data_IF_606342814292
#
_entry.id   IF_606342814292
#
_cell.length_a   1.000
_cell.length_b   1.000
_cell.length_c   1.000
_cell.angle_alpha   90.00
_cell.angle_beta   90.00
_cell.angle_gamma   90.00
#
_symmetry.space_group_name_H-M   'P 1'
#
loop_
_entity.id
_entity.type
_entity.pdbx_description
1 polymer ?
#
# COMPACT_ATOMS: atom_id res chain seq x y z
N UNK A 1 -3.49 -0.89 36.95
CA UNK A 1 -1.94 -0.23 35.82
C UNK A 1 -0.96 -0.72 35.75
N UNK A 2 -0.88 -1.87 34.69
CA UNK A 2 0.05 -3.22 35.24
C UNK A 2 0.21 -3.71 33.49
N UNK A 3 0.68 -3.28 32.55
CA UNK A 3 0.59 -3.64 31.26
C UNK A 3 1.24 -3.22 30.05
N UNK A 4 1.77 -2.01 30.54
CA UNK A 4 2.24 -0.90 29.53
C UNK A 4 4.07 -1.33 29.64
N UNK A 5 4.58 -2.30 29.94
CA UNK A 5 6.06 -2.32 29.78
C UNK A 5 5.81 -3.48 29.82
N UNK A 6 5.75 -4.19 28.53
CA UNK A 6 6.36 -5.69 28.48
C UNK A 6 6.50 -5.77 27.05
N UNK A 7 6.15 -5.03 26.13
CA UNK A 7 6.23 -5.21 24.82
C UNK A 7 7.78 -4.40 24.42
N UNK A 8 8.87 -3.97 24.96
CA UNK A 8 9.99 -3.20 24.76
C UNK A 8 11.05 -4.13 25.07
N UNK A 9 10.68 -4.97 25.61
CA UNK A 9 12.08 -6.18 26.65
C UNK A 9 12.49 -6.96 25.56
N UNK A 10 11.42 -7.64 24.44
CA UNK A 10 11.79 -8.63 24.61
C UNK A 10 13.11 -8.67 22.99
N UNK A 11 13.10 -8.06 22.45
CA UNK A 11 13.76 -7.48 21.57
C UNK A 11 15.50 -7.01 21.64
N UNK A 12 15.92 -7.42 23.13
CA UNK A 12 17.04 -6.81 23.50
C UNK A 12 18.60 -7.70 23.45
N UNK A 13 18.12 -9.42 23.46
CA UNK A 13 18.55 -10.35 24.14
C UNK A 13 19.30 -11.34 23.28
N UNK A 14 19.48 -11.16 22.49
CA UNK A 14 20.12 -11.67 21.64
C UNK A 14 20.97 -11.43 20.70
N UNK A 15 21.94 -10.85 21.70
CA UNK A 15 23.33 -10.15 20.80
C UNK A 15 24.57 -10.04 21.63
N UNK A 16 24.53 -11.69 22.00
CA UNK A 16 26.21 -12.19 22.33
C UNK A 16 26.06 -13.32 22.06
N UNK A 17 27.24 -14.29 21.47
CA UNK A 17 27.82 -14.93 20.20
C UNK A 17 26.90 -15.11 19.20
N UNK A 18 27.15 -14.50 18.43
CA UNK A 18 27.93 -15.67 16.62
C UNK A 18 28.79 -14.51 16.06
N UNK A 19 29.56 -15.42 15.61
CA UNK A 19 31.32 -15.41 14.99
C UNK A 19 30.75 -14.37 13.63
N UNK A 20 31.97 -13.45 13.45
CA UNK A 20 31.54 -12.67 11.69
C UNK A 20 30.84 -13.07 10.92
N UNK A 21 29.89 -13.03 11.18
CA UNK A 21 28.30 -12.59 9.80
C UNK A 21 28.81 -11.10 9.28
N UNK A 22 29.46 -11.10 8.06
CA UNK A 22 29.13 -9.74 7.24
C UNK A 22 27.26 -10.04 7.36
N UNK A 23 27.66 -8.72 7.81
CA UNK A 23 26.32 -7.91 7.42
C UNK A 23 26.04 -7.68 6.15
N UNK A 24 25.47 -8.46 5.68
CA UNK A 24 25.14 -8.25 4.34
C UNK A 24 24.02 -7.04 4.56
N UNK A 25 24.32 -5.67 4.36
CA UNK A 25 22.76 -4.60 4.20
C UNK A 25 22.16 -5.55 3.27
N UNK A 26 20.70 -5.75 3.57
CA UNK A 26 19.96 -6.29 2.51
C UNK A 26 20.12 -5.73 1.65
N UNK A 27 19.91 -6.04 0.20
CA UNK A 27 19.90 -5.18 -1.10
C UNK A 27 18.69 -4.56 -0.62
N UNK A 28 18.43 -3.35 -1.09
CA UNK A 28 17.42 -2.57 -1.33
C UNK A 28 16.73 -3.45 -2.10
N UNK A 29 15.11 -3.49 -1.70
CA UNK A 29 14.05 -5.22 -2.64
C UNK A 29 14.03 -4.33 -3.81
N UNK A 30 14.26 -4.92 -5.30
CA UNK A 30 14.03 -4.25 -6.15
C UNK A 30 12.64 -3.76 -6.05
N UNK A 31 11.81 -2.99 -6.78
CA UNK A 31 10.64 -2.27 -7.13
C UNK A 31 9.93 -3.17 -7.33
N UNK A 32 10.78 -3.78 -8.67
CA UNK A 32 9.61 -5.32 -9.46
C UNK A 32 9.50 -6.70 -8.29
N UNK A 33 10.32 -7.04 -7.28
CA UNK A 33 10.04 -7.42 -6.15
C UNK A 33 9.17 -7.36 -5.08
N UNK A 34 8.78 -5.79 -5.33
CA UNK A 34 8.14 -5.50 -3.98
C UNK A 34 7.00 -5.17 -4.63
N UNK A 35 6.92 -5.12 -5.83
CA UNK A 35 5.67 -5.16 -6.62
C UNK A 35 5.09 -6.16 -7.24
N UNK A 36 5.85 -7.34 -7.22
CA UNK A 36 5.12 -8.60 -7.46
C UNK A 36 4.87 -9.48 -6.04
N UNK A 37 5.41 -8.84 -4.93
CA UNK A 37 5.01 -9.45 -3.70
C UNK A 37 3.90 -8.60 -3.05
N UNK A 38 3.09 -7.12 -3.66
CA UNK A 38 1.99 -6.79 -3.46
C UNK A 38 0.92 -7.18 -4.37
N UNK A 39 1.17 -7.63 -5.43
CA UNK A 39 0.37 -8.22 -6.69
C UNK A 39 -0.02 -9.80 -5.99
N UNK A 40 1.06 -10.14 -5.44
CA UNK A 40 0.40 -11.60 -4.79
C UNK A 40 -0.37 -11.36 -3.60
N UNK A 41 0.12 -10.62 -2.49
CA UNK A 41 -0.68 -10.35 -1.29
C UNK A 41 -2.28 -9.97 -2.29
N UNK A 42 -2.44 -9.01 -3.00
CA UNK A 42 -3.71 -8.59 -3.08
C UNK A 42 -4.43 -9.75 -3.85
N UNK A 43 -3.86 -10.36 -4.82
CA UNK A 43 -4.83 -11.21 -5.30
C UNK A 43 -5.13 -12.18 -4.37
N UNK A 44 -4.11 -12.49 -3.27
CA UNK A 44 -4.95 -13.56 -1.76
C UNK A 44 -6.11 -12.98 -1.21
N UNK A 45 -5.85 -11.32 -1.37
CA UNK A 45 -6.84 -10.68 -0.59
C UNK A 45 -8.26 -10.74 -1.38
N UNK A 46 -8.40 -10.32 -2.60
CA UNK A 46 -9.55 -10.50 -3.18
C UNK A 46 -10.09 -12.04 -3.08
N UNK A 47 -9.22 -13.20 -2.82
CA UNK A 47 -10.12 -14.47 -2.70
C UNK A 47 -10.77 -14.02 -1.20
N UNK A 48 -10.15 -13.96 -0.58
CA UNK A 48 -10.42 -13.75 0.83
C UNK A 48 -11.95 -12.96 1.25
N UNK A 49 -11.77 -12.01 0.82
CA UNK A 49 -12.88 -10.94 0.56
C UNK A 49 -14.18 -11.30 -0.23
N UNK A 50 -13.75 -12.22 -1.37
CA UNK A 50 -15.05 -12.87 -1.85
C UNK A 50 -15.78 -14.21 -1.00
N UNK A 51 -14.86 -14.83 -0.20
CA UNK A 51 -14.93 -15.93 0.60
C UNK A 51 -15.59 -15.42 1.75
N UNK A 52 -15.48 -14.39 2.13
CA UNK A 52 -15.76 -13.84 3.68
C UNK A 52 -17.08 -12.65 3.01
N UNK A 53 -18.21 -13.14 2.68
CA UNK A 53 -19.11 -12.41 2.81
C UNK A 53 -19.49 -11.43 3.69
N UNK A 54 -19.68 -9.93 3.39
CA UNK A 54 -19.03 -8.89 4.67
C UNK A 54 -20.11 -8.38 5.57
N UNK A 55 -21.09 -9.17 5.89
CA UNK A 55 -22.54 -9.42 6.39
C UNK A 55 -22.18 -8.68 7.73
N UNK A 56 -21.26 -8.67 8.46
CA UNK A 56 -21.25 -8.11 9.82
C UNK A 56 -20.82 -6.55 9.99
N UNK A 57 -21.49 -5.98 10.80
CA UNK A 57 -21.42 -4.27 10.41
C UNK A 57 -20.13 -4.41 11.19
N UNK A 58 -19.30 -5.26 11.55
CA UNK A 58 -17.69 -4.60 12.07
C UNK A 58 -16.87 -5.63 11.10
N UNK A 59 -17.30 -5.95 10.09
CA UNK A 59 -16.01 -5.85 9.27
C UNK A 59 -16.29 -4.99 7.93
N UNK A 60 -17.65 -4.45 8.25
CA UNK A 60 -17.93 -2.94 7.19
C UNK A 60 -16.92 -1.81 7.94
N UNK A 61 -17.22 -1.58 9.32
CA UNK A 61 -16.48 -0.53 9.72
C UNK A 61 -15.21 -0.68 9.90
N UNK A 62 -14.78 -2.17 9.95
CA UNK A 62 -12.74 -2.15 9.54
C UNK A 62 -12.41 -1.58 7.71
N UNK A 63 -13.57 -1.73 7.13
CA UNK A 63 -13.22 -2.01 5.84
C UNK A 63 -13.18 -0.96 5.29
N UNK A 64 -14.57 -0.26 5.98
CA UNK A 64 -14.23 1.60 5.82
C UNK A 64 -13.36 2.45 6.57
N UNK A 65 -12.86 1.81 7.44
CA UNK A 65 -11.56 2.99 8.15
C UNK A 65 -10.24 2.02 7.21
N UNK A 66 -9.97 1.47 6.90
CA UNK A 66 -9.00 0.89 6.07
C UNK A 66 -8.79 1.70 4.71
N UNK A 67 -10.15 1.96 4.24
CA UNK A 67 -10.46 2.27 2.48
C UNK A 67 -9.98 3.84 2.78
N UNK A 68 -10.84 4.53 4.05
CA UNK A 68 -10.53 5.57 4.50
C UNK A 68 -8.61 5.95 4.44
N UNK A 69 -7.65 5.30 5.10
CA UNK A 69 -6.84 5.08 5.47
C UNK A 69 -5.65 5.02 4.21
N UNK A 70 -6.44 4.42 3.07
CA UNK A 70 -5.42 3.70 1.70
C UNK A 70 -5.81 4.90 0.97
N UNK A 71 -7.16 6.05 1.14
CA UNK A 71 -7.79 6.90 0.77
C UNK A 71 -6.32 8.18 1.14
N UNK A 72 -5.87 8.50 2.12
CA UNK A 72 -5.30 9.37 3.05
C UNK A 72 -3.70 8.85 1.99
N UNK A 73 -3.50 7.32 2.03
CA UNK A 73 -2.09 7.30 1.56
C UNK A 73 -1.95 7.48 0.10
N UNK A 74 -3.17 7.44 -0.56
CA UNK A 74 -3.49 7.60 -1.72
C UNK A 74 -2.93 8.86 -2.49
N UNK A 75 -3.96 9.71 -1.91
CA UNK A 75 -3.58 11.13 -1.48
C UNK A 75 -1.93 12.16 -1.43
N UNK A 76 -1.75 11.01 -0.51
CA UNK A 76 -0.32 11.81 -0.03
C UNK A 76 0.73 11.42 -1.36
N UNK A 77 0.61 10.13 -2.16
CA UNK A 77 1.45 9.67 -2.83
C UNK A 77 0.73 10.43 -4.00
N UNK A 78 -0.24 10.67 -4.55
CA UNK A 78 -0.73 11.67 -5.71
C UNK A 78 -0.13 13.03 -5.48
N UNK A 79 -0.08 13.89 -4.00
CA UNK A 79 0.21 14.88 -4.27
C UNK A 79 1.91 14.80 -4.12
N UNK A 80 2.76 13.85 -3.40
CA UNK A 80 4.38 13.83 -4.04
C UNK A 80 4.26 13.65 -5.63
N UNK A 81 3.81 13.03 -6.29
CA UNK A 81 4.32 12.62 -7.55
C UNK A 81 3.69 14.12 -8.49
N UNK A 82 2.82 14.46 -7.84
CA UNK A 82 2.37 16.11 -8.63
C UNK A 82 3.55 17.23 -8.35
N UNK A 83 3.79 17.01 -6.99
CA UNK A 83 4.93 18.49 -6.79
C UNK A 83 6.12 17.59 -7.37
N UNK A 84 6.40 16.71 -7.86
CA UNK A 84 7.74 16.21 -8.19
C UNK A 84 7.93 15.93 -9.81
N UNK A 85 6.56 16.07 -10.68
CA UNK A 85 6.20 15.71 -11.69
C UNK A 85 6.41 17.32 -12.43
N UNK A 86 6.40 18.50 -11.55
CA UNK A 86 6.17 19.82 -12.17
C UNK A 86 7.92 19.90 -12.14
N UNK A 87 9.08 19.11 -11.74
CA UNK A 87 10.17 18.79 -12.01
C UNK A 87 11.05 17.93 -12.95
N UNK A 88 9.68 17.42 -13.52
CA UNK A 88 10.13 16.24 -14.65
C UNK A 88 9.97 17.31 -16.43
N UNK A 89 9.93 17.13 -17.16
CA UNK A 89 9.39 17.10 -18.72
C UNK A 89 8.97 16.13 -19.76
N UNK A 90 8.53 16.55 -20.40
CA UNK A 90 8.64 15.62 -21.60
C UNK A 90 7.27 14.29 -21.02
N UNK A 91 7.18 13.16 -21.82
CA UNK A 91 6.60 12.01 -21.29
C UNK A 91 6.38 11.60 -20.01
N UNK A 92 7.67 11.64 -19.30
CA UNK A 92 7.58 11.38 -18.08
C UNK A 92 6.88 12.57 -16.79
N UNK A 93 7.08 13.90 -17.38
CA UNK A 93 6.10 14.79 -16.53
C UNK A 93 4.54 14.04 -17.06
N UNK A 94 4.06 13.96 -18.12
CA UNK A 94 2.69 13.79 -18.55
C UNK A 94 2.57 12.66 -17.51
N UNK A 95 3.20 10.74 -17.40
CA UNK A 95 2.80 9.60 -17.15
C UNK A 95 2.84 10.38 -15.62
N UNK A 96 3.66 10.97 -14.84
CA UNK A 96 3.26 11.38 -13.80
C UNK A 96 2.53 11.96 -13.02
N UNK A 97 1.88 13.16 -14.12
CA UNK A 97 1.08 13.64 -13.67
C UNK A 97 -0.77 12.93 -14.14
N UNK A 98 -0.83 11.64 -14.88
CA UNK A 98 -1.77 11.10 -15.14
C UNK A 98 -1.74 9.99 -13.88
N UNK A 99 -0.90 9.66 -13.38
CA UNK A 99 -0.60 8.66 -12.51
C UNK A 99 -1.22 9.25 -11.31
N UNK A 100 -0.38 10.99 -10.69
CA UNK A 100 -1.50 11.28 -9.58
C UNK A 100 -2.61 11.46 -9.91
N UNK A 101 -3.55 12.03 -10.79
CA UNK A 101 -4.54 12.68 -11.56
C UNK A 101 -5.43 11.38 -10.88
N UNK A 102 -4.98 9.61 -11.41
CA UNK A 102 -6.04 8.66 -11.44
C UNK A 102 -5.90 8.71 -9.53
N UNK A 103 -4.48 8.61 -9.29
CA UNK A 103 -5.15 8.40 -7.34
C UNK A 103 -5.42 9.50 -7.00
N UNK A 104 -5.90 10.61 -7.38
CA UNK A 104 -6.60 11.68 -7.03
C UNK A 104 -8.30 11.01 -7.07
N UNK A 105 -8.46 10.38 -8.24
CA UNK A 105 -9.92 9.79 -8.71
C UNK A 105 -10.10 8.70 -7.88
N UNK A 106 -9.24 8.11 -7.58
CA UNK A 106 -9.73 6.82 -6.34
C UNK A 106 -9.56 7.12 -5.15
N UNK A 107 -8.82 8.28 -4.61
CA UNK A 107 -9.58 8.77 -3.38
C UNK A 107 -10.44 9.59 -3.06
N UNK A 108 -11.34 10.04 -4.74
CA UNK A 108 -12.60 10.39 -4.05
C UNK A 108 -13.25 9.30 -4.14
N UNK A 109 -13.41 8.40 -5.05
CA UNK A 109 -14.00 7.08 -4.98
C UNK A 109 -13.94 6.61 -3.68
N UNK A 110 -12.88 6.28 -3.08
CA UNK A 110 -13.10 5.90 -1.84
C UNK A 110 -13.22 6.58 -0.31
N UNK A 111 -13.14 7.90 -0.94
CA UNK A 111 -14.13 8.35 0.44
C UNK A 111 -15.63 8.99 0.01
N UNK A 112 -15.77 8.25 -0.98
CA UNK A 112 -17.61 8.26 -0.97
C UNK A 112 -18.17 7.31 -0.24
N UNK A 113 -19.57 7.56 0.58
CA UNK A 113 -20.11 6.71 1.41
C UNK A 113 -20.57 5.25 1.04
N UNK A 114 -19.90 4.21 1.15
CA UNK A 114 -20.44 2.71 0.77
C UNK A 114 -21.89 2.14 1.89
N UNK A 115 -22.74 1.91 1.02
CA UNK A 115 -23.79 1.54 1.11
C UNK A 115 -23.76 0.01 2.24
N UNK A 116 -22.79 -0.65 1.88
CA UNK A 116 -22.71 -1.89 2.01
C UNK A 116 -21.30 -2.20 2.38
N UNK A 117 -20.60 -3.32 3.46
CA UNK A 117 -19.43 -3.79 3.28
C UNK A 117 -18.64 -4.33 2.08
N UNK A 118 -19.76 -5.13 1.17
CA UNK A 118 -18.74 -5.48 -0.14
C UNK A 118 -18.36 -4.76 -0.97
N UNK A 119 -19.20 -3.46 -1.41
CA UNK A 119 -19.03 -2.33 -1.91
C UNK A 119 -17.88 -1.51 -1.49
N UNK A 120 -18.02 -1.41 -0.41
CA UNK A 120 -16.36 -1.10 0.40
C UNK A 120 -15.34 -1.75 -0.10
N UNK A 121 -15.44 -3.07 0.16
CA UNK A 121 -14.11 -4.08 -0.31
C UNK A 121 -13.99 -4.15 -1.84
N UNK A 122 -14.71 -3.99 -2.89
CA UNK A 122 -15.23 -4.24 -4.33
C UNK A 122 -13.71 -2.46 -4.57
N UNK A 123 -14.50 -1.73 -4.00
CA UNK A 123 -13.80 -0.44 -3.93
C UNK A 123 -12.46 0.04 -3.79
N UNK A 124 -12.44 -0.70 -2.73
CA UNK A 124 -11.01 -0.97 -2.00
C UNK A 124 -10.16 -1.59 -2.94
N UNK A 125 -10.30 -2.78 -2.95
CA UNK A 125 -10.04 -3.48 -4.16
C UNK A 125 -9.27 -2.92 -5.72
N UNK A 126 -10.39 -2.08 -6.22
CA UNK A 126 -10.21 -1.90 -7.29
C UNK A 126 -9.09 -0.43 -6.74
N UNK A 127 -9.17 0.14 -5.97
CA UNK A 127 -8.16 0.89 -6.10
C UNK A 127 -6.99 0.81 -5.39
N UNK A 128 -6.89 -0.12 -4.74
CA UNK A 128 -5.43 -1.10 -4.75
C UNK A 128 -4.87 -1.15 -6.20
N UNK A 129 -5.67 -1.73 -7.05
CA UNK A 129 -5.33 -2.35 -8.40
C UNK A 129 -4.70 -0.91 -9.24
N UNK A 130 -5.45 -0.27 -9.17
CA UNK A 130 -5.30 1.20 -9.37
C UNK A 130 -3.77 1.90 -9.39
N UNK A 131 -3.61 1.78 -7.61
CA UNK A 131 -2.70 2.37 -7.28
C UNK A 131 -1.30 1.75 -7.67
N UNK A 132 -1.51 0.18 -7.81
CA UNK A 132 -0.46 -0.65 -8.37
C UNK A 132 0.27 -0.16 -9.28
N UNK A 133 -0.77 -0.09 -10.43
CA UNK A 133 -0.75 -0.09 -11.81
C UNK A 133 0.21 1.33 -11.74
N UNK A 134 -0.09 2.57 -10.87
CA UNK A 134 0.08 4.24 -11.37
C UNK A 134 1.24 3.93 -10.84
N UNK A 135 1.60 3.29 -10.24
CA UNK A 135 3.02 3.07 -9.11
C UNK A 135 3.93 2.76 -10.37
N UNK A 136 4.00 1.89 -10.97
CA UNK A 136 4.64 1.00 -11.81
C UNK A 136 4.73 1.69 -13.11
N UNK A 137 3.40 2.03 -13.58
CA UNK A 137 3.71 3.16 -14.87
C UNK A 137 4.77 4.55 -14.50
N UNK A 138 4.71 5.12 -13.20
CA UNK A 138 5.68 5.75 -12.86
C UNK A 138 7.19 5.93 -12.81
N UNK A 139 7.41 4.12 -12.42
CA UNK A 139 8.66 3.64 -12.00
C UNK A 139 8.70 3.47 -13.43
N UNK A 140 8.28 3.07 -14.78
CA UNK A 140 8.84 2.37 -16.13
C UNK A 140 9.07 4.54 -16.82
N UNK A 141 8.04 5.44 -16.19
CA UNK A 141 8.26 6.65 -17.02
C UNK A 141 9.66 7.18 -16.66
N UNK A 142 9.98 6.95 -15.50
CA UNK A 142 11.31 7.52 -14.78
C UNK A 142 12.18 6.40 -14.71
N UNK A 143 12.05 5.40 -15.03
CA UNK A 143 13.21 4.70 -15.29
C UNK A 143 14.71 5.02 -15.99
N UNK A 144 14.10 5.89 -17.36
CA UNK A 144 15.58 5.94 -18.05
C UNK A 144 15.90 7.21 -17.21
N UNK A 145 15.21 7.69 -16.69
CA UNK A 145 15.61 9.11 -15.69
C UNK A 145 16.62 8.43 -14.71
N UNK A 146 18.45 9.29 -14.53
CA UNK A 146 18.86 8.44 -13.08
C UNK A 146 19.17 10.17 -12.51
N UNK A 147 17.91 11.04 -12.41
CA UNK A 147 17.89 12.16 -11.83
C UNK A 147 17.40 11.97 -10.42
N UNK A 148 17.86 12.95 -8.89
CA UNK A 148 17.08 12.91 -7.91
C UNK A 148 15.56 13.04 -7.92
N UNK A 149 14.80 13.52 -9.02
CA UNK A 149 13.82 13.71 -9.24
C UNK A 149 13.15 12.30 -9.33
N UNK A 150 13.70 11.53 -10.27
CA UNK A 150 13.64 10.23 -10.82
C UNK A 150 13.65 9.08 -9.86
N UNK A 151 14.56 9.03 -9.09
CA UNK A 151 14.65 8.46 -7.56
C UNK A 151 13.53 8.82 -6.36
N UNK A 152 13.66 9.96 -6.45
CA UNK A 152 12.15 10.17 -5.48
C UNK A 152 10.51 9.71 -6.18
N UNK A 153 11.01 10.00 -6.94
CA UNK A 153 9.46 8.80 -7.10
C UNK A 153 9.85 7.88 -7.67
N UNK A 154 10.33 7.01 -7.81
CA UNK A 154 10.40 5.52 -7.48
C UNK A 154 10.13 5.52 -6.03
N UNK A 155 11.06 5.72 -5.26
CA UNK A 155 10.41 6.26 -3.73
C UNK A 155 9.33 6.17 -3.47
N UNK A 156 8.53 6.90 -3.86
CA UNK A 156 7.08 7.08 -3.50
C UNK A 156 6.12 6.56 -4.15
N UNK A 157 6.45 5.60 -5.44
CA UNK A 157 6.02 4.42 -6.46
C UNK A 157 6.30 3.05 -5.04
N UNK A 158 7.52 2.92 -4.67
CA UNK A 158 7.51 2.10 -3.77
C UNK A 158 7.20 2.56 -2.41
N UNK A 159 6.96 3.02 -1.70
CA UNK A 159 5.79 3.69 -0.46
C UNK A 159 4.78 3.26 -0.96
N UNK A 160 4.24 3.80 -1.98
CA UNK A 160 2.45 3.48 -2.22
C UNK A 160 1.70 1.78 -3.04
N UNK A 161 3.35 1.03 -3.02
CA UNK A 161 3.03 -0.63 -3.11
C UNK A 161 3.26 -1.07 -1.62
N UNK A 162 4.18 -0.39 -0.72
CA UNK A 162 4.20 -1.10 0.47
C UNK A 162 2.96 -0.42 1.29
N UNK A 163 2.76 0.69 1.03
CA UNK A 163 0.96 1.17 1.85
C UNK A 163 -0.18 -0.23 1.39
N UNK A 164 -0.03 0.26 0.03
CA UNK A 164 -1.04 -0.83 -0.38
C UNK A 164 -1.26 -2.30 0.41
N UNK A 165 0.37 -3.06 0.65
CA UNK A 165 0.54 -3.98 1.09
C UNK A 165 -0.02 -4.55 2.53
N UNK A 166 0.52 -3.04 3.31
CA UNK A 166 -0.27 -2.72 4.48
C UNK A 166 -1.69 -3.09 4.71
N UNK A 167 -2.24 -1.87 4.25
CA UNK A 167 -3.74 -2.03 3.93
C UNK A 167 -4.46 -3.60 3.98
N UNK A 168 -3.90 -3.84 2.51
CA UNK A 168 -4.63 -5.39 2.51
C UNK A 168 -4.01 -6.67 2.84
N UNK A 169 -2.85 -6.52 3.72
CA UNK A 169 -3.03 -7.64 5.26
C UNK A 169 -3.63 -7.08 6.02
N UNK A 170 -4.03 -5.71 6.35
CA UNK A 170 -4.98 -5.29 7.80
C UNK A 170 -6.34 -5.56 7.30
N UNK A 171 -6.54 -5.72 6.14
CA UNK A 171 -8.32 -6.00 5.52
C UNK A 171 -8.11 -7.55 5.39
N UNK A 172 -7.06 -8.17 5.25
CA UNK A 172 -7.34 -10.19 4.94
C UNK A 172 -7.32 -10.43 6.73
N UNK A 173 -6.86 -9.66 7.63
CA UNK A 173 -7.02 -10.30 9.17
C UNK A 173 -8.26 -9.88 9.61
N UNK A 174 -8.72 -8.64 9.24
CA UNK A 174 -10.74 -7.77 9.86
C UNK A 174 -11.30 -8.85 9.00
N UNK A 175 -11.13 -9.59 8.05
CA UNK A 175 -12.30 -10.59 6.95
C UNK A 175 -12.01 -11.73 7.74
N UNK A 176 -10.65 -12.16 8.01
CA UNK A 176 -10.47 -13.66 8.48
C UNK A 176 -11.03 -13.81 9.76
N UNK A 177 -10.51 -12.80 10.78
CA UNK A 177 -10.89 -12.38 12.19
C UNK A 177 -12.71 -12.73 12.39
N UNK A 178 -13.47 -11.71 11.55
CA UNK A 178 -14.99 -12.05 11.17
C UNK A 178 -15.28 -13.45 10.75
N UNK A 179 -14.72 -14.11 10.10
CA UNK A 179 -15.19 -15.29 9.24
C UNK A 179 -15.16 -16.39 10.80
N UNK A 180 -13.62 -16.49 11.10
CA UNK A 180 -13.73 -17.03 12.08
C UNK A 180 -14.50 -17.21 13.60
N UNK A 181 -14.96 -15.79 13.78
CA UNK A 181 -16.32 -15.49 14.64
C UNK A 181 -17.15 -15.98 14.90
N UNK A 182 -17.21 -16.64 13.96
CA UNK A 182 -18.47 -18.04 13.61
C UNK A 182 -18.15 -19.21 13.49
#
# INVERSE_FOLDING_TARGET
MKFVIALVAALACMQVMEARVRRDTPAATDFNTLFEAAQRHFQNLTATIQSALPSQDEVRTQLQTHAQTFANNLQAAATQFNEKAAQLSGDAQTAVRQAAQHLEQQVSNLRQQFPDGAQAADKLKTSIESALAEARRVQEAVQPHADAVAESLKSAARTAVEQATVITNQVQQSVQQAANAH
#
